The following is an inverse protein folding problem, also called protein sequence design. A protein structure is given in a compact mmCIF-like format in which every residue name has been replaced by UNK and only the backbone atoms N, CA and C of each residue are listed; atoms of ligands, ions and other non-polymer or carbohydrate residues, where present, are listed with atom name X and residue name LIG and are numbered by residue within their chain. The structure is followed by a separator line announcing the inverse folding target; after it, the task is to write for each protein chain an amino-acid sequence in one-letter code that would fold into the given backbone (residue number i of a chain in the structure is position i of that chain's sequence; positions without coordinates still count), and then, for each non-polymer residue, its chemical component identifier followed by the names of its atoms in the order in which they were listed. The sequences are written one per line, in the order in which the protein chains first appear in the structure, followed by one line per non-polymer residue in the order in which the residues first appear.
data_IF_194209840222
#
_entry.id   IF_194209840222
#
_cell.length_a   1.000
_cell.length_b   1.000
_cell.length_c   1.000
_cell.angle_alpha   90.00
_cell.angle_beta   90.00
_cell.angle_gamma   90.00
#
_symmetry.space_group_name_H-M   'P 1'
#
loop_
_entity.id
_entity.type
_entity.pdbx_description
1 polymer ?
#
# COMPACT_ATOMS: atom_id res chain seq x y z
N UNK A 1 1.59 30.82 -12.98
CA UNK A 1 2.34 30.82 -11.58
C UNK A 1 1.49 31.55 -10.37
N UNK A 2 2.08 32.87 -10.68
CA UNK A 2 1.73 33.82 -9.61
C UNK A 2 0.19 33.75 -9.28
N UNK A 3 -0.71 33.82 -10.42
CA UNK A 3 -2.00 33.85 -9.70
C UNK A 3 -2.72 32.43 -8.88
N UNK A 4 -2.34 31.45 -9.61
CA UNK A 4 -2.59 30.03 -9.24
C UNK A 4 -2.11 30.62 -7.78
N UNK A 5 -1.10 30.30 -7.53
CA UNK A 5 -0.43 30.45 -6.64
C UNK A 5 -1.38 31.24 -5.04
N UNK A 6 -1.40 32.39 -6.01
CA UNK A 6 -2.19 33.51 -4.52
C UNK A 6 -3.94 32.78 -4.78
N UNK A 7 -4.37 32.05 -5.40
CA UNK A 7 -5.55 31.64 -5.27
C UNK A 7 -5.71 30.31 -4.48
N UNK A 8 -4.53 30.06 -4.43
CA UNK A 8 -4.13 28.53 -3.59
C UNK A 8 -3.91 28.99 -2.47
N UNK A 9 -3.24 30.12 -2.16
CA UNK A 9 -2.59 31.04 -0.57
C UNK A 9 -3.95 31.07 -0.12
N UNK A 10 -4.69 31.56 -0.77
CA UNK A 10 -6.15 32.16 -0.39
C UNK A 10 -7.24 31.54 0.35
N UNK A 11 -7.05 30.13 -0.21
CA UNK A 11 -7.99 29.09 0.06
C UNK A 11 -7.68 27.93 1.11
N UNK A 12 -6.15 28.10 1.06
CA UNK A 12 -5.44 27.74 2.13
C UNK A 12 -5.53 28.18 3.71
N UNK A 13 -5.33 29.99 4.00
CA UNK A 13 -5.97 30.63 4.63
C UNK A 13 -6.78 30.64 4.94
N UNK A 14 -8.12 30.47 4.46
CA UNK A 14 -9.28 30.02 4.48
C UNK A 14 -9.77 28.95 5.57
N UNK A 15 -9.04 27.71 5.39
CA UNK A 15 -8.71 26.54 5.72
C UNK A 15 -8.33 26.88 7.29
N UNK A 16 -6.89 27.48 7.31
CA UNK A 16 -6.13 27.58 8.07
C UNK A 16 -7.02 28.21 9.61
N UNK A 17 -7.79 29.04 8.95
CA UNK A 17 -8.31 30.10 10.11
C UNK A 17 -9.89 30.48 10.47
N UNK A 18 -10.64 29.64 9.43
CA UNK A 18 -12.25 29.53 9.70
C UNK A 18 -12.79 28.26 9.55
N UNK A 19 -11.56 27.37 9.60
CA UNK A 19 -12.23 25.67 9.68
C UNK A 19 -11.32 25.05 10.71
N UNK A 20 -12.42 24.26 11.03
CA UNK A 20 -11.43 23.36 12.43
C UNK A 20 -10.66 22.57 12.04
N UNK A 21 -8.88 22.92 12.94
CA UNK A 21 -7.86 22.28 12.98
C UNK A 21 -8.17 20.33 12.84
N UNK A 22 -8.82 20.14 13.50
CA UNK A 22 -9.12 18.55 14.37
C UNK A 22 -10.47 18.37 13.75
N UNK A 23 -10.54 16.57 13.36
CA UNK A 23 -11.94 16.48 13.71
C UNK A 23 -12.95 16.37 14.53
N UNK A 24 -14.12 16.74 14.42
CA UNK A 24 -15.14 16.82 15.00
C UNK A 24 -15.47 16.11 15.89
N UNK A 25 -16.14 15.28 16.59
CA UNK A 25 -16.66 14.50 17.47
C UNK A 25 -18.29 14.08 16.75
N UNK A 26 -19.05 15.14 16.19
CA UNK A 26 -20.30 15.33 15.79
C UNK A 26 -20.64 15.49 14.21
N UNK A 27 -19.34 14.72 13.49
CA UNK A 27 -18.72 15.12 11.92
C UNK A 27 -18.65 16.61 11.15
N UNK A 28 -18.38 16.99 10.86
CA UNK A 28 -18.19 18.13 9.99
C UNK A 28 -19.40 18.98 9.42
N UNK A 29 -20.47 17.94 9.17
CA UNK A 29 -21.51 18.59 8.48
C UNK A 29 -22.48 18.98 9.42
N UNK A 30 -22.23 18.20 10.93
CA UNK A 30 -23.14 18.71 11.99
C UNK A 30 -23.16 20.66 12.12
N UNK A 31 -22.27 21.20 11.52
CA UNK A 31 -22.09 22.72 11.83
C UNK A 31 -21.57 23.33 13.21
N UNK A 32 -21.88 22.36 14.25
CA UNK A 32 -21.52 22.95 15.46
C UNK A 32 -19.87 23.24 15.89
N UNK A 33 -19.49 23.29 15.18
CA UNK A 33 -17.70 23.44 15.05
C UNK A 33 -17.54 25.22 15.06
N UNK A 34 -18.75 25.96 14.16
CA UNK A 34 -18.78 27.50 13.63
C UNK A 34 -19.17 28.10 14.67
N UNK A 35 -19.22 27.65 16.14
CA UNK A 35 -19.57 28.75 16.82
C UNK A 35 -18.31 28.65 18.04
N UNK A 36 -17.36 27.69 17.22
CA UNK A 36 -16.49 26.86 18.67
C UNK A 36 -14.94 27.50 17.53
N UNK A 37 -14.84 28.02 16.36
CA UNK A 37 -14.11 27.85 15.48
C UNK A 37 -13.04 29.46 16.59
N UNK A 38 -13.58 29.99 17.35
CA UNK A 38 -12.27 31.12 17.74
C UNK A 38 -11.57 30.58 18.90
N UNK A 39 -12.78 29.68 19.83
CA UNK A 39 -12.38 28.88 21.42
C UNK A 39 -13.10 27.71 21.76
N UNK A 40 -12.49 26.53 21.67
CA UNK A 40 -12.79 24.92 21.89
C UNK A 40 -12.21 24.06 21.61
N UNK A 41 -12.46 22.63 21.41
CA UNK A 41 -12.02 21.98 20.81
C UNK A 41 -11.78 21.73 19.29
N UNK A 42 -12.70 21.89 18.79
CA UNK A 42 -13.48 22.16 17.10
C UNK A 42 -12.42 23.74 16.39
N UNK A 43 -11.64 24.52 17.49
CA UNK A 43 -11.05 25.65 16.68
C UNK A 43 -9.94 25.39 15.99
N UNK A 44 -9.79 26.93 15.02
CA UNK A 44 -9.29 27.36 14.05
C UNK A 44 -7.56 26.77 14.33
N UNK A 45 -6.82 26.44 13.42
CA UNK A 45 -5.56 26.60 13.58
C UNK A 45 -4.45 27.93 14.10
N UNK A 46 -5.53 28.94 13.75
CA UNK A 46 -5.02 30.35 14.16
C UNK A 46 -5.12 30.21 15.39
N UNK A 47 -6.74 29.99 15.78
CA UNK A 47 -6.97 29.87 17.07
C UNK A 47 -5.86 29.39 18.01
N UNK A 48 -5.91 28.41 17.69
CA UNK A 48 -4.72 27.48 18.66
C UNK A 48 -3.68 27.52 18.74
N UNK A 49 -2.80 28.25 17.84
CA UNK A 49 -1.61 29.10 17.89
C UNK A 49 -1.71 30.64 18.31
N UNK A 50 -3.18 31.14 18.27
CA UNK A 50 -2.97 32.31 18.69
C UNK A 50 -3.40 32.57 20.49
N UNK A 51 -4.48 31.76 20.80
CA UNK A 51 -5.02 31.65 21.70
C UNK A 51 -4.76 30.33 22.54
N UNK A 52 -4.22 29.43 22.21
CA UNK A 52 -3.74 28.45 23.11
C UNK A 52 -2.39 28.11 22.93
N UNK A 53 -1.86 28.94 22.36
CA UNK A 53 -0.08 28.92 22.42
C UNK A 53 0.58 27.70 22.20
N UNK A 54 -0.47 26.84 21.22
CA UNK A 54 0.33 25.92 19.97
C UNK A 54 1.06 26.00 19.12
N UNK A 55 2.11 26.31 19.12
CA UNK A 55 3.02 26.85 18.52
C UNK A 55 3.81 25.90 17.37
N UNK A 56 3.69 24.55 17.62
CA UNK A 56 3.58 23.64 16.25
C UNK A 56 3.00 23.80 15.25
N UNK A 57 1.69 24.36 15.58
CA UNK A 57 1.21 24.36 14.36
C UNK A 57 1.00 25.32 13.29
N UNK A 58 1.81 26.58 13.87
CA UNK A 58 2.20 28.02 12.81
C UNK A 58 3.48 27.28 11.65
N UNK A 59 3.49 26.75 11.54
CA UNK A 59 4.58 25.69 9.98
C UNK A 59 3.71 26.03 8.85
N UNK A 60 2.58 25.81 8.62
CA UNK A 60 2.03 26.22 7.42
C UNK A 60 1.70 27.91 7.48
N UNK A 61 1.19 28.46 8.09
CA UNK A 61 1.10 30.11 8.44
C UNK A 61 2.37 30.22 7.89
N UNK A 62 3.15 30.34 8.75
CA UNK A 62 4.62 30.97 8.14
C UNK A 62 4.78 30.17 6.69
N UNK A 63 4.88 29.22 6.21
CA UNK A 63 4.95 29.03 4.85
C UNK A 63 3.85 30.15 3.92
N UNK A 64 2.88 30.22 4.24
CA UNK A 64 1.96 31.23 3.16
C UNK A 64 2.70 32.07 3.40
N UNK A 65 2.99 33.18 4.37
CA UNK A 65 3.44 34.44 4.72
C UNK A 65 4.89 34.46 4.20
N UNK A 66 5.16 33.53 4.05
CA UNK A 66 7.01 33.67 3.24
C UNK A 66 6.52 33.39 1.48
N UNK A 67 5.52 32.44 1.38
CA UNK A 67 5.14 32.29 -0.22
C UNK A 67 4.87 33.55 -0.67
N UNK A 68 3.42 34.20 0.15
CA UNK A 68 3.63 35.70 -0.12
C UNK A 68 4.29 36.76 -0.57
N UNK A 69 5.22 36.56 0.53
CA UNK A 69 6.27 37.67 0.29
C UNK A 69 7.19 37.35 -1.11
N UNK A 70 7.31 36.22 -1.09
CA UNK A 70 8.11 36.03 -2.27
C UNK A 70 7.35 36.30 -3.74
N UNK A 71 6.08 35.73 -4.24
CA UNK A 71 5.27 36.06 -4.83
C UNK A 71 5.20 37.69 -5.47
N UNK A 72 5.53 38.79 -4.05
CA UNK A 72 5.04 39.67 -3.99
C UNK A 72 6.81 40.45 -4.30
N UNK A 73 8.15 40.29 -3.56
CA UNK A 73 8.96 40.95 -3.82
C UNK A 73 10.32 40.17 -5.03
N UNK A 74 9.64 39.38 -5.33
CA UNK A 74 11.25 38.72 -6.15
C UNK A 74 10.58 38.62 -7.51
N UNK A 75 11.65 39.71 -7.96
CA UNK A 75 11.46 39.89 -9.79
C UNK A 75 11.32 38.70 -10.90
N UNK A 76 12.32 37.97 -10.64
CA UNK A 76 13.02 36.85 -11.39
C UNK A 76 12.14 35.72 -11.47
N UNK A 77 11.39 34.86 -12.32
CA UNK A 77 10.34 33.95 -12.59
C UNK A 77 11.20 32.81 -11.66
N UNK A 78 12.41 32.44 -12.45
CA UNK A 78 13.09 31.06 -11.80
C UNK A 78 13.14 31.30 -10.29
N UNK A 79 13.54 32.53 -9.97
CA UNK A 79 13.84 32.28 -8.70
C UNK A 79 13.38 32.14 -7.39
N UNK A 80 11.88 32.80 -8.18
CA UNK A 80 10.44 32.77 -7.56
C UNK A 80 10.14 31.44 -7.38
N UNK A 81 9.91 30.48 -8.43
CA UNK A 81 9.76 29.26 -8.47
C UNK A 81 10.61 28.82 -7.51
N UNK A 82 11.85 28.36 -7.74
CA UNK A 82 12.77 27.60 -6.65
C UNK A 82 12.17 27.76 -5.18
N UNK A 83 12.36 28.95 -4.95
CA UNK A 83 11.89 29.44 -3.69
C UNK A 83 10.16 29.14 -2.69
N UNK A 84 9.45 29.22 -3.91
CA UNK A 84 8.20 28.71 -4.10
C UNK A 84 8.20 27.44 -3.37
N UNK A 85 9.06 26.44 -4.25
CA UNK A 85 9.04 25.03 -3.79
C UNK A 85 9.78 24.63 -2.44
N UNK A 86 10.83 25.33 -2.29
CA UNK A 86 11.45 25.13 -1.50
C UNK A 86 10.39 25.47 -0.10
N UNK A 87 10.17 26.16 0.11
CA UNK A 87 8.91 26.50 1.13
C UNK A 87 7.53 26.05 1.40
N UNK A 88 7.27 25.72 0.40
CA UNK A 88 5.87 24.84 0.22
C UNK A 88 6.57 23.66 0.30
N UNK A 89 7.34 22.89 0.49
CA UNK A 89 7.84 21.74 0.25
C UNK A 89 8.02 21.47 1.88
N UNK A 90 8.86 22.54 2.80
CA UNK A 90 9.44 22.63 4.17
C UNK A 90 7.95 22.65 5.17
N UNK A 91 7.22 23.41 4.51
CA UNK A 91 5.65 23.33 5.09
C UNK A 91 4.90 22.51 5.28
N UNK A 92 4.86 21.44 4.08
CA UNK A 92 4.41 20.01 3.81
C UNK A 92 5.02 19.38 4.73
N UNK A 93 6.67 19.13 4.89
CA UNK A 93 6.64 18.50 5.68
C UNK A 93 6.78 18.81 7.14
N UNK A 94 6.80 19.79 7.79
CA UNK A 94 6.55 20.01 9.04
C UNK A 94 5.14 19.79 9.35
N UNK A 95 4.03 20.23 8.56
CA UNK A 95 3.24 19.72 8.57
C UNK A 95 2.62 18.34 8.91
N UNK A 96 2.92 17.79 7.78
CA UNK A 96 3.38 16.09 7.77
C UNK A 96 3.91 15.57 9.23
N UNK A 97 5.17 16.19 9.77
CA UNK A 97 5.68 15.75 10.76
C UNK A 97 4.93 16.12 12.13
N UNK A 98 4.28 16.60 11.96
CA UNK A 98 2.98 17.12 13.06
C UNK A 98 2.59 16.20 13.68
N UNK A 99 1.71 16.29 11.92
CA UNK A 99 0.47 15.22 12.03
C UNK A 99 1.08 13.84 12.16
N UNK A 100 2.02 13.53 11.64
CA UNK A 100 2.23 12.04 11.82
C UNK A 100 3.24 11.77 13.77
N UNK A 101 3.74 12.84 14.09
CA UNK A 101 4.50 12.55 15.65
C UNK A 101 3.39 12.61 16.93
N UNK A 102 2.71 13.39 16.54
CA UNK A 102 1.32 13.68 17.67
C UNK A 102 0.26 12.70 17.07
N UNK A 103 0.51 11.67 16.84
CA UNK A 103 -0.98 10.72 16.96
C UNK A 103 -1.32 10.36 18.70
N UNK A 104 -2.21 10.21 18.73
CA UNK A 104 -2.52 9.40 20.43
C UNK A 104 -2.37 7.94 21.03
N UNK A 105 -1.49 7.33 19.52
CA UNK A 105 -0.63 6.53 19.64
C UNK A 105 0.40 6.22 18.80
N UNK A 106 1.21 7.08 18.44
CA UNK A 106 1.99 7.56 17.85
C UNK A 106 3.61 7.13 17.97
N UNK A 107 4.58 7.44 17.47
CA UNK A 107 5.89 6.68 17.79
C UNK A 107 6.37 7.76 19.09
N UNK A 108 6.98 7.80 19.75
CA UNK A 108 7.42 9.14 21.25
C UNK A 108 8.71 9.27 20.76
N UNK A 109 9.07 9.24 19.59
CA UNK A 109 10.52 10.01 19.48
C UNK A 109 10.45 11.19 19.34
N UNK A 110 9.14 12.05 19.53
CA UNK A 110 9.54 13.34 19.37
C UNK A 110 8.80 14.17 20.37
N UNK A 111 8.18 13.62 21.54
CA UNK A 111 7.01 14.07 22.67
C UNK A 111 7.19 15.28 23.17
N UNK A 112 8.76 15.21 23.69
CA UNK A 112 9.38 16.57 24.31
C UNK A 112 9.44 17.41 23.56
N UNK A 113 10.19 17.30 22.68
CA UNK A 113 9.66 18.80 22.02
C UNK A 113 7.91 19.01 21.67
N UNK A 114 7.67 18.41 21.24
CA UNK A 114 6.22 19.04 21.24
C UNK A 114 5.17 19.01 22.39
N UNK A 115 5.95 18.59 23.66
CA UNK A 115 5.39 19.34 24.53
C UNK A 115 5.81 20.77 25.10
N UNK A 116 6.76 20.78 24.88
CA UNK A 116 7.80 22.23 24.39
C UNK A 116 7.14 23.56 23.72
N UNK A 117 6.17 22.88 22.76
CA UNK A 117 5.91 23.57 21.84
C UNK A 117 4.36 23.82 22.49
N UNK A 118 4.17 23.53 23.40
CA UNK A 118 2.82 23.28 23.66
C UNK A 118 1.65 22.12 22.93
N UNK A 119 2.29 21.20 22.80
CA UNK A 119 1.99 20.10 22.81
C UNK A 119 1.06 18.83 23.39
N UNK A 120 0.37 18.24 23.27
CA UNK A 120 -0.50 17.34 24.28
C UNK A 120 -0.14 15.72 23.72
N UNK A 121 -0.55 14.85 24.56
CA UNK A 121 0.00 13.60 24.38
C UNK A 121 -0.75 13.13 23.81
N UNK A 122 -2.00 13.80 22.96
CA UNK A 122 -2.23 12.88 21.72
C UNK A 122 -3.34 14.00 21.01
N UNK A 123 -3.05 13.81 19.93
CA UNK A 123 -4.09 14.86 18.64
C UNK A 123 -5.02 14.59 18.46
N UNK A 124 -6.42 14.75 18.05
CA UNK A 124 -7.15 14.44 17.38
C UNK A 124 -7.29 13.83 16.13
N UNK A 125 -7.77 13.51 15.08
CA UNK A 125 -7.96 13.34 13.70
C UNK A 125 -7.52 14.67 13.19
N UNK A 126 -7.19 14.58 11.78
CA UNK A 126 -6.62 15.74 10.74
C UNK A 126 -8.20 16.19 10.71
N UNK A 127 -8.96 17.24 10.81
CA UNK A 127 -9.89 18.30 10.64
C UNK A 127 -10.07 18.98 9.07
N UNK A 128 -10.86 19.52 8.90
CA UNK A 128 -11.15 19.65 7.73
C UNK A 128 -10.65 21.12 6.99
N UNK A 129 -10.11 21.70 7.81
CA UNK A 129 -8.86 22.94 7.41
C UNK A 129 -7.69 22.50 7.52
N UNK A 130 -7.53 22.07 8.33
CA UNK A 130 -5.84 21.12 8.06
C UNK A 130 -5.77 20.33 6.49
N UNK A 131 -6.83 19.47 6.30
CA UNK A 131 -7.10 18.98 4.65
C UNK A 131 -6.49 19.77 3.53
N UNK A 132 -7.95 21.14 4.02
CA UNK A 132 -7.82 22.30 2.90
C UNK A 132 -6.31 22.90 2.98
N UNK A 133 -5.70 23.20 4.29
CA UNK A 133 -4.24 23.74 4.20
C UNK A 133 -3.28 22.73 3.35
N UNK A 134 -3.42 21.64 3.79
CA UNK A 134 -2.31 20.80 3.64
C UNK A 134 -2.43 20.53 1.39
N UNK A 135 -3.57 20.55 1.35
CA UNK A 135 -4.02 20.31 -0.24
C UNK A 135 -3.51 21.54 -0.68
N UNK A 136 -4.09 22.97 -0.16
CA UNK A 136 -3.37 24.35 -1.02
C UNK A 136 -1.92 24.27 -1.27
N UNK A 137 -1.19 23.72 0.07
CA UNK A 137 0.53 23.71 -0.02
C UNK A 137 0.95 23.19 -0.95
N UNK A 138 0.04 21.76 -1.68
CA UNK A 138 0.46 20.67 -2.51
C UNK A 138 0.38 21.34 -3.93
N UNK A 139 -0.80 21.96 -4.02
CA UNK A 139 -0.98 22.91 -5.07
C UNK A 139 -0.20 23.90 -5.46
N UNK A 140 0.40 24.63 -4.36
CA UNK A 140 1.19 25.90 -4.49
C UNK A 140 2.87 25.26 -5.07
N UNK A 141 3.27 24.53 -4.05
CA UNK A 141 4.81 23.39 -4.37
C UNK A 141 4.36 22.94 -5.90
N UNK A 142 3.28 21.73 -6.41
CA UNK A 142 3.40 21.27 -7.99
C UNK A 142 3.43 22.41 -9.31
N UNK A 143 2.51 23.69 -8.47
CA UNK A 143 2.67 24.52 -9.51
C UNK A 143 3.75 25.11 -9.49
N UNK A 144 4.15 25.87 -8.68
CA UNK A 144 5.72 26.37 -8.22
C UNK A 144 7.06 25.21 -9.06
N UNK A 145 6.79 24.07 -8.81
CA UNK A 145 7.64 22.92 -9.38
C UNK A 145 7.43 22.62 -11.02
N UNK A 146 6.86 22.95 -11.49
CA UNK A 146 5.93 23.36 -12.75
C UNK A 146 6.69 24.09 -13.94
N UNK A 147 7.07 25.30 -12.86
CA UNK A 147 6.88 26.37 -13.27
C UNK A 147 8.79 26.56 -13.05
N UNK A 148 9.14 26.36 -12.05
CA UNK A 148 10.92 25.98 -11.86
C UNK A 148 11.67 25.55 -13.47
N UNK A 149 11.06 25.05 -14.72
CA UNK A 149 11.79 25.11 -15.37
C UNK A 149 12.59 23.28 -15.50
N UNK A 150 12.28 22.44 -14.53
CA UNK A 150 12.92 21.01 -14.36
C UNK A 150 11.67 19.89 -14.97
N UNK A 151 10.41 20.37 -14.97
CA UNK A 151 9.24 19.18 -15.24
C UNK A 151 8.27 19.74 -16.84
N UNK A 152 8.40 18.73 -17.06
CA UNK A 152 8.12 18.51 -18.67
C UNK A 152 6.32 18.47 -18.61
N UNK A 153 6.16 19.23 -17.98
CA UNK A 153 4.30 18.76 -17.67
C UNK A 153 3.73 19.91 -17.31
N UNK A 154 2.49 20.27 -17.54
CA UNK A 154 1.45 21.36 -17.00
C UNK A 154 1.44 21.74 -15.70
N UNK A 155 0.67 22.55 -14.99
CA UNK A 155 0.76 22.88 -14.09
C UNK A 155 -0.32 21.83 -13.33
N UNK A 156 -1.54 21.22 -14.12
CA UNK A 156 -2.54 20.57 -13.74
C UNK A 156 -1.84 18.91 -13.64
N UNK A 157 -1.47 18.29 -14.64
CA UNK A 157 -0.76 17.03 -14.65
C UNK A 157 0.24 16.67 -13.39
N UNK A 158 1.32 17.99 -13.27
CA UNK A 158 2.06 17.65 -12.16
C UNK A 158 1.44 17.63 -10.79
N UNK A 159 0.24 18.53 -10.50
CA UNK A 159 -0.61 18.67 -9.69
C UNK A 159 -1.10 17.63 -9.20
N UNK A 160 -1.70 16.71 -10.20
CA UNK A 160 -2.08 15.56 -10.09
C UNK A 160 -1.24 14.63 -9.79
N UNK A 161 -0.30 13.86 -10.20
CA UNK A 161 1.08 13.53 -10.02
C UNK A 161 1.44 13.87 -8.59
N UNK A 162 1.42 14.97 -8.22
CA UNK A 162 1.97 15.29 -6.98
C UNK A 162 0.92 14.91 -5.74
N UNK A 163 -0.41 14.88 -5.92
CA UNK A 163 -1.62 14.41 -5.03
C UNK A 163 -1.39 12.79 -5.04
N UNK A 164 -1.07 12.29 -6.42
CA UNK A 164 -1.31 10.44 -5.92
C UNK A 164 0.49 10.37 -5.39
N UNK A 165 1.43 10.79 -5.59
CA UNK A 165 2.30 10.61 -4.47
C UNK A 165 2.23 10.70 -3.20
N UNK A 166 1.47 11.91 -2.69
CA UNK A 166 1.20 12.54 -1.44
C UNK A 166 -0.01 11.25 -0.83
N UNK A 167 -0.49 11.04 -1.60
CA UNK A 167 -1.79 10.34 -0.94
C UNK A 167 -1.09 8.33 -1.18
N UNK A 168 -0.49 8.31 -1.96
CA UNK A 168 0.26 7.31 -1.78
C UNK A 168 1.16 7.05 -0.54
N UNK A 169 2.16 7.97 -0.58
CA UNK A 169 2.46 8.44 1.01
C UNK A 169 1.94 8.45 2.14
N UNK A 170 0.98 9.07 2.51
CA UNK A 170 -0.19 8.92 3.44
C UNK A 170 -1.17 7.97 3.98
N UNK A 171 -1.17 7.06 3.14
CA UNK A 171 -2.08 5.76 2.85
C UNK A 171 -1.44 5.10 2.89
N UNK A 172 -0.36 4.66 2.10
CA UNK A 172 0.29 3.27 2.06
C UNK A 172 1.94 3.38 2.92
N UNK A 173 2.85 4.40 2.23
CA UNK A 173 4.23 4.43 3.28
C UNK A 173 3.81 4.96 4.80
N UNK A 174 3.04 5.58 5.22
CA UNK A 174 3.03 6.07 6.39
C UNK A 174 2.68 4.46 7.33
N UNK A 175 1.43 3.99 6.99
CA UNK A 175 1.01 2.82 8.06
C UNK A 175 2.09 2.23 8.31
N UNK A 176 2.99 1.53 6.91
CA UNK A 176 3.90 0.77 6.81
C UNK A 176 4.79 1.28 7.85
N UNK A 177 5.47 1.84 7.46
CA UNK A 177 6.48 3.15 8.18
C UNK A 177 6.40 2.38 9.93
N UNK A 178 5.35 3.06 10.25
CA UNK A 178 4.42 2.88 11.62
C UNK A 178 4.81 1.55 11.92
N UNK A 179 4.04 0.78 11.66
CA UNK A 179 4.23 -0.82 11.89
C UNK A 179 5.56 -1.45 11.60
N UNK A 180 6.63 -0.50 11.16
CA UNK A 180 8.08 -0.78 11.11
C UNK A 180 8.46 -0.26 12.15
N UNK A 181 8.49 0.89 12.65
CA UNK A 181 9.05 1.89 13.51
C UNK A 181 8.54 1.17 15.33
N UNK A 182 7.08 0.75 15.10
CA UNK A 182 6.61 0.10 16.02
C UNK A 182 6.94 -1.11 16.51
N UNK A 183 7.61 -2.00 15.46
CA UNK A 183 8.68 -3.16 15.86
C UNK A 183 9.96 -3.18 16.56
N UNK A 184 10.06 -1.86 17.07
CA UNK A 184 11.57 -1.40 17.46
C UNK A 184 10.80 -1.01 18.94
N UNK A 185 9.64 -0.75 19.31
CA UNK A 185 9.31 -0.24 20.83
C UNK A 185 9.14 -1.10 21.74
N UNK A 186 9.69 -0.46 23.05
CA UNK A 186 9.80 -1.52 24.02
C UNK A 186 9.68 -0.80 25.25
N UNK A 187 9.22 -1.09 26.54
CA UNK A 187 9.06 -0.86 27.69
C UNK A 187 10.27 0.37 27.99
N UNK A 188 9.75 1.81 27.76
CA UNK A 188 10.39 3.08 28.24
C UNK A 188 11.21 3.28 27.18
N UNK A 189 11.08 3.09 25.52
CA UNK A 189 11.58 3.70 24.55
C UNK A 189 11.46 3.11 23.30
N UNK A 190 12.57 2.76 22.14
CA UNK A 190 13.05 2.66 21.41
C UNK A 190 14.04 1.79 21.62
N UNK A 191 14.58 0.50 21.21
CA UNK A 191 15.77 -0.35 21.45
C UNK A 191 15.91 -0.73 19.96
N UNK A 192 16.85 -1.00 19.10
CA UNK A 192 17.68 -1.35 18.24
C UNK A 192 18.27 -3.18 18.56
N UNK A 193 18.92 -3.05 20.13
CA UNK A 193 19.42 -4.12 20.70
C UNK A 193 18.65 -5.49 20.98
N UNK A 194 16.99 -4.75 21.47
CA UNK A 194 15.98 -6.09 21.32
C UNK A 194 15.19 -6.44 20.42
N UNK A 195 15.53 -5.61 19.85
CA UNK A 195 14.73 -5.96 18.23
C UNK A 195 15.39 -7.18 17.58
N UNK A 196 16.39 -7.33 17.36
CA UNK A 196 17.24 -8.44 16.68
C UNK A 196 16.97 -10.05 17.35
N UNK A 197 17.38 -9.96 18.40
CA UNK A 197 16.99 -11.03 19.18
C UNK A 197 15.78 -11.55 19.16
N UNK A 198 14.35 -10.98 19.07
CA UNK A 198 13.55 -11.42 19.38
C UNK A 198 12.51 -11.96 17.82
N UNK A 199 13.29 -11.18 16.89
CA UNK A 199 13.17 -11.24 15.48
C UNK A 199 14.01 -12.57 14.66
N UNK A 200 14.51 -12.67 15.20
CA UNK A 200 15.52 -14.53 14.90
C UNK A 200 15.50 -15.25 15.96
N UNK A 201 14.63 -15.12 16.82
CA UNK A 201 13.89 -16.36 18.19
C UNK A 201 13.65 -17.59 17.55
N UNK A 202 14.53 -18.33 17.77
CA UNK A 202 13.63 -20.00 17.52
C UNK A 202 11.92 -20.04 17.79
N UNK A 203 11.38 -19.51 17.98
CA UNK A 203 9.40 -19.61 18.36
C UNK A 203 9.31 -19.41 16.37
N UNK A 204 10.18 -18.10 16.25
CA UNK A 204 9.71 -17.48 15.01
C UNK A 204 10.82 -18.55 13.39
N UNK A 205 11.62 -18.37 13.36
CA UNK A 205 12.74 -19.40 12.67
C UNK A 205 13.05 -21.04 13.05
N UNK A 206 12.50 -21.29 14.28
CA UNK A 206 13.05 -22.45 14.51
C UNK A 206 12.83 -23.92 13.69
N UNK A 207 13.49 -24.43 13.66
CA UNK A 207 13.65 -25.87 12.43
C UNK A 207 13.56 -27.24 13.17
N UNK A 208 12.88 -27.32 13.92
CA UNK A 208 12.48 -28.89 15.05
C UNK A 208 11.51 -29.97 14.17
N UNK A 209 10.52 -28.47 13.16
CA UNK A 209 10.08 -29.93 12.45
C UNK A 209 10.87 -31.18 11.78
N UNK A 210 12.40 -30.48 11.39
CA UNK A 210 13.24 -31.86 11.36
C UNK A 210 13.81 -33.04 11.73
N UNK A 211 12.78 -33.00 13.35
CA UNK A 211 13.57 -33.68 14.52
C UNK A 211 12.28 -34.16 15.03
N UNK A 212 11.09 -33.90 14.66
CA UNK A 212 9.60 -34.35 14.72
C UNK A 212 8.70 -33.16 15.70
N UNK A 213 9.28 -31.97 15.90
CA UNK A 213 8.53 -30.41 16.06
C UNK A 213 7.48 -30.22 14.96
N UNK A 214 7.60 -28.55 15.32
CA UNK A 214 6.62 -27.68 14.14
C UNK A 214 7.75 -26.63 13.76
N UNK A 215 7.98 -26.58 12.89
CA UNK A 215 8.75 -25.34 12.39
C UNK A 215 8.07 -24.20 12.88
N UNK A 216 9.11 -23.04 13.16
CA UNK A 216 8.14 -21.67 13.44
C UNK A 216 7.46 -21.14 12.37
N UNK A 217 6.35 -20.43 12.62
CA UNK A 217 5.85 -19.80 12.00
C UNK A 217 6.27 -18.88 10.10
N UNK A 218 7.67 -18.87 10.40
CA UNK A 218 8.20 -18.21 8.92
C UNK A 218 9.07 -19.14 8.25
N UNK A 219 9.67 -20.31 9.07
CA UNK A 219 9.57 -21.46 8.37
C UNK A 219 8.35 -21.95 7.64
N UNK A 220 7.55 -21.66 7.75
CA UNK A 220 6.20 -22.50 7.22
C UNK A 220 5.86 -22.00 5.88
N UNK A 221 5.81 -20.32 6.76
CA UNK A 221 5.41 -18.95 5.26
C UNK A 221 6.43 -19.00 4.62
N UNK A 222 7.82 -19.19 4.08
CA UNK A 222 9.21 -19.32 2.97
C UNK A 222 8.68 -20.65 2.49
N UNK A 223 8.22 -22.00 3.20
CA UNK A 223 8.06 -23.30 2.66
C UNK A 223 6.82 -23.11 1.95
N UNK A 224 6.06 -22.81 2.39
CA UNK A 224 4.29 -22.34 2.07
C UNK A 224 4.61 -21.59 0.61
N UNK A 225 5.40 -20.63 0.38
CA UNK A 225 5.46 -19.64 -0.75
C UNK A 225 5.92 -20.18 -1.85
N UNK A 226 7.28 -21.07 -1.80
CA UNK A 226 8.01 -21.59 -2.58
C UNK A 226 7.02 -22.80 -2.79
N UNK A 227 6.56 -23.42 -2.20
CA UNK A 227 5.55 -24.49 -2.64
C UNK A 227 4.42 -24.01 -4.01
N UNK A 228 3.67 -23.10 -3.07
CA UNK A 228 2.71 -22.55 -3.75
C UNK A 228 2.98 -22.00 -4.86
N UNK A 229 4.06 -21.08 -4.61
CA UNK A 229 4.34 -20.48 -6.40
C UNK A 229 4.83 -21.30 -7.65
N UNK A 230 5.69 -21.91 -6.74
CA UNK A 230 6.05 -23.06 -7.79
C UNK A 230 5.39 -23.83 -8.71
N UNK A 231 4.40 -24.30 -7.51
CA UNK A 231 3.25 -25.38 -7.94
C UNK A 231 1.98 -24.19 -8.92
N UNK A 232 1.68 -23.04 -8.75
CA UNK A 232 0.82 -22.42 -9.71
C UNK A 232 1.19 -21.79 -10.82
N UNK A 233 2.83 -21.58 -10.78
CA UNK A 233 3.30 -21.19 -11.87
C UNK A 233 3.47 -22.63 -13.32
N UNK A 234 3.50 -23.56 -12.26
CA UNK A 234 3.83 -25.27 -13.29
C UNK A 234 2.23 -25.73 -14.10
N UNK A 235 1.59 -25.12 -13.20
CA UNK A 235 -0.11 -25.71 -13.27
C UNK A 235 -0.77 -24.29 -14.15
N UNK A 236 -0.08 -23.07 -14.23
CA UNK A 236 0.05 -22.19 -14.91
C UNK A 236 0.02 -22.21 -16.60
N UNK A 237 1.30 -22.63 -16.34
CA UNK A 237 1.82 -22.84 -17.48
C UNK A 237 1.66 -23.90 -18.73
N UNK A 238 1.25 -25.40 -17.64
CA UNK A 238 0.25 -26.46 -18.28
C UNK A 238 -0.86 -25.82 -18.91
N UNK A 239 -1.43 -25.28 -18.32
CA UNK A 239 -2.79 -24.57 -18.74
C UNK A 239 -2.16 -23.51 -19.75
N UNK A 240 -1.71 -22.56 -19.92
CA UNK A 240 -1.25 -21.95 -21.04
C UNK A 240 -1.07 -22.18 -22.08
N UNK A 241 -0.07 -23.43 -22.21
CA UNK A 241 0.36 -23.96 -23.14
C UNK A 241 -0.81 -25.37 -24.01
N UNK A 242 -1.57 -25.54 -22.77
CA UNK A 242 -2.54 -26.08 -23.35
C UNK A 242 -3.65 -25.39 -24.00
N UNK A 243 -3.61 -23.95 -23.66
CA UNK A 243 -5.06 -23.03 -23.78
C UNK A 243 -4.13 -22.35 -25.23
N UNK A 244 -2.86 -22.38 -25.87
CA UNK A 244 -2.02 -21.91 -27.49
C UNK A 244 -2.37 -22.58 -27.88
N UNK A 245 -1.37 -24.29 -27.54
CA UNK A 245 -0.95 -25.20 -28.15
C UNK A 245 -1.70 -26.15 -28.95
N UNK A 246 -2.75 -26.43 -28.44
CA UNK A 246 -3.86 -27.57 -28.79
C UNK A 246 -5.14 -26.97 -28.99
N UNK A 247 -5.81 -27.41 -29.70
CA UNK A 247 -7.69 -27.19 -30.12
C UNK A 247 -8.61 -28.51 -29.79
N UNK A 248 -8.44 -28.12 -28.39
CA UNK A 248 -9.60 -28.29 -27.74
C UNK A 248 -10.85 -27.97 -27.69
N UNK A 249 -11.57 -28.02 -27.52
CA UNK A 249 -13.38 -27.09 -28.08
C UNK A 249 -13.61 -26.64 -26.35
N UNK A 250 -12.94 -27.21 -25.09
CA UNK A 250 -13.25 -26.51 -23.92
C UNK A 250 -12.55 -25.12 -23.99
N UNK A 251 -11.55 -24.68 -24.42
CA UNK A 251 -11.49 -23.36 -24.46
C UNK A 251 -11.77 -22.05 -23.96
N UNK A 252 -13.27 -21.85 -24.31
CA UNK A 252 -13.98 -21.02 -23.66
C UNK A 252 -14.53 -21.16 -21.72
N UNK A 253 -14.33 -22.51 -21.71
CA UNK A 253 -14.83 -23.13 -19.98
C UNK A 253 -13.05 -22.59 -18.94
N UNK A 254 -12.09 -22.74 -19.84
CA UNK A 254 -10.91 -22.84 -19.42
C UNK A 254 -10.75 -21.60 -18.85
N UNK A 255 -11.23 -20.33 -19.59
CA UNK A 255 -11.15 -19.17 -19.81
C UNK A 255 -12.14 -18.65 -18.47
N UNK A 256 -13.18 -19.51 -18.56
CA UNK A 256 -14.36 -18.88 -18.08
C UNK A 256 -13.82 -19.27 -16.38
N UNK A 257 -13.46 -20.71 -15.71
CA UNK A 257 -12.82 -21.07 -14.64
C UNK A 257 -12.05 -20.16 -14.18
N UNK A 258 -10.97 -19.53 -14.97
CA UNK A 258 -10.02 -18.41 -14.39
C UNK A 258 -9.76 -17.42 -14.18
N UNK A 259 -11.26 -16.78 -14.62
CA UNK A 259 -11.55 -15.17 -13.92
C UNK A 259 -12.49 -15.48 -12.57
N UNK A 260 -13.13 -16.87 -12.34
CA UNK A 260 -14.09 -16.82 -11.29
C UNK A 260 -13.55 -16.24 -9.97
N UNK A 261 -12.13 -16.99 -9.74
CA UNK A 261 -11.40 -16.85 -8.63
C UNK A 261 -10.49 -15.60 -8.48
N UNK A 262 -11.18 -14.87 -9.58
CA UNK A 262 -10.35 -13.16 -9.36
C UNK A 262 -11.28 -12.61 -8.77
N UNK A 263 -12.49 -12.59 -9.57
CA UNK A 263 -13.30 -11.48 -9.05
C UNK A 263 -14.10 -12.48 -7.75
N UNK A 264 -13.97 -13.44 -7.04
CA UNK A 264 -14.33 -13.87 -5.63
C UNK A 264 -13.41 -13.57 -4.82
N UNK A 265 -13.95 -13.07 -3.91
CA UNK A 265 -13.17 -12.19 -2.55
C UNK A 265 -12.49 -13.77 -1.61
N UNK A 266 -11.08 -13.44 -1.57
CA UNK A 266 -10.21 -14.34 -1.32
C UNK A 266 -10.70 -15.90 0.05
N UNK A 267 -11.57 -15.19 0.82
CA UNK A 267 -12.16 -15.72 2.06
C UNK A 267 -12.63 -17.06 1.70
N UNK A 268 -13.45 -16.85 0.26
CA UNK A 268 -15.00 -17.55 -0.43
C UNK A 268 -14.57 -19.38 -1.24
N UNK A 269 -12.90 -19.12 -1.12
CA UNK A 269 -12.13 -20.18 -1.75
C UNK A 269 -11.75 -21.06 -0.42
N UNK A 270 -11.40 -20.39 0.25
CA UNK A 270 -11.19 -21.04 1.75
C UNK A 270 -12.12 -22.08 2.35
N UNK A 271 -13.09 -20.89 2.15
CA UNK A 271 -15.05 -21.65 2.99
C UNK A 271 -15.51 -22.65 2.35
N UNK A 272 -15.30 -22.62 1.13
CA UNK A 272 -15.57 -23.62 -0.24
C UNK A 272 -14.95 -25.16 0.62
N UNK A 273 -13.47 -25.15 0.43
CA UNK A 273 -12.66 -26.11 0.91
C UNK A 273 -13.28 -26.75 2.02
N UNK A 274 -13.59 -25.78 3.26
CA UNK A 274 -14.36 -26.12 4.25
C UNK A 274 -15.28 -26.73 4.23
N UNK A 275 -16.05 -26.60 3.61
CA UNK A 275 -17.53 -26.44 3.21
C UNK A 275 -17.38 -28.13 2.48
N UNK A 276 -16.47 -28.51 2.11
CA UNK A 276 -16.32 -29.95 0.65
C UNK A 276 -15.45 -30.56 1.91
N UNK A 277 -14.31 -30.20 2.03
CA UNK A 277 -12.96 -31.42 2.77
C UNK A 277 -13.24 -30.85 4.26
N UNK A 278 -14.02 -29.62 5.11
CA UNK A 278 -14.23 -29.90 6.30
C UNK A 278 -14.39 -31.85 7.31
N UNK A 279 -14.08 -31.13 8.41
CA UNK A 279 -14.46 -32.67 8.86
C UNK A 279 -16.01 -33.19 9.17
N UNK A 280 -16.86 -32.25 9.23
CA UNK A 280 -18.29 -32.48 8.26
C UNK A 280 -18.60 -32.07 6.86
N UNK A 281 -17.84 -31.65 5.98
CA UNK A 281 -18.04 -31.46 4.77
C UNK A 281 -18.28 -32.16 4.23
N UNK A 282 -19.01 -32.09 2.45
CA UNK A 282 -19.66 -32.97 1.90
C UNK A 282 -19.10 -34.19 0.89
N UNK A 283 -17.85 -33.72 0.54
CA UNK A 283 -16.58 -34.82 0.28
C UNK A 283 -16.06 -35.83 1.61
N UNK A 284 -15.95 -35.21 2.72
CA UNK A 284 -15.55 -35.78 3.70
C UNK A 284 -16.09 -36.88 3.81
N UNK A 285 -17.74 -36.11 4.38
CA UNK A 285 -18.91 -37.15 4.72
C UNK A 285 -19.04 -38.73 3.42
N UNK A 286 -18.77 -38.15 2.15
CA UNK A 286 -19.35 -39.05 1.02
C UNK A 286 -17.92 -39.93 1.35
N UNK A 287 -17.12 -39.80 1.54
CA UNK A 287 -15.35 -40.54 1.75
C UNK A 287 -15.51 -41.87 2.14
N UNK A 288 -16.00 -41.39 3.18
CA UNK A 288 -16.13 -41.83 5.06
C UNK A 288 -17.22 -42.83 4.31
N UNK A 289 -18.28 -42.74 4.46
CA UNK A 289 -19.45 -43.58 3.86
C UNK A 289 -19.32 -44.79 3.20
N UNK A 290 -18.08 -44.09 1.98
CA UNK A 290 -18.12 -44.69 0.81
C UNK A 290 -16.96 -45.71 0.83
N UNK A 291 -16.13 -45.20 1.83
CA UNK A 291 -14.38 -46.13 1.69
C UNK A 291 -14.28 -46.40 3.02
N UNK A 292 -14.96 -45.86 4.17
CA UNK A 292 -14.82 -46.20 5.46
C UNK A 292 -13.65 -45.27 6.00
N UNK A 293 -13.32 -44.12 5.31
CA UNK A 293 -12.00 -43.09 5.71
C UNK A 293 -12.18 -42.71 6.73
N UNK A 294 -11.28 -42.21 8.11
CA UNK A 294 -11.45 -41.66 8.43
C UNK A 294 -11.31 -40.22 8.31
N UNK A 295 -12.55 -39.39 8.93
CA UNK A 295 -12.80 -38.22 8.97
C UNK A 295 -11.62 -37.33 9.91
N UNK A 296 -10.14 -37.04 9.43
CA UNK A 296 -9.42 -35.92 9.93
C UNK A 296 -9.52 -34.59 9.88
N UNK A 297 -8.98 -33.72 10.28
CA UNK A 297 -8.94 -32.11 10.16
C UNK A 297 -7.93 -31.60 9.49
N UNK A 298 -7.23 -32.54 8.57
CA UNK A 298 -6.12 -32.26 7.53
C UNK A 298 -6.34 -30.37 6.95
N UNK A 299 -7.11 -30.43 6.61
CA UNK A 299 -7.79 -28.78 5.88
C UNK A 299 -7.17 -27.81 6.89
N UNK A 300 -7.64 -28.27 7.70
CA UNK A 300 -6.94 -26.70 9.14
C UNK A 300 -5.31 -26.33 9.04
N UNK A 301 -4.87 -27.92 8.52
CA UNK A 301 -3.32 -27.47 8.64
C UNK A 301 -2.70 -27.08 7.32
N UNK A 302 -0.75 -27.14 6.78
CA UNK A 302 -0.24 -26.65 5.75
C UNK A 302 -1.10 -27.15 4.72
N UNK A 303 -1.04 -28.15 4.51
CA UNK A 303 -1.42 -28.85 3.40
C UNK A 303 -3.63 -28.40 2.74
N UNK A 304 -4.04 -27.58 3.80
CA UNK A 304 -5.59 -26.99 3.34
C UNK A 304 -4.97 -25.56 2.63
N UNK A 305 -3.69 -24.91 3.19
CA UNK A 305 -3.80 -23.82 3.01
C UNK A 305 -3.00 -23.48 1.61
N UNK A 306 -1.99 -24.53 1.58
CA UNK A 306 -1.67 -25.08 0.29
C UNK A 306 -2.47 -25.51 -0.66
N UNK A 307 -3.06 -25.85 -0.86
CA UNK A 307 -4.24 -26.33 -1.62
C UNK A 307 -5.33 -25.28 -1.84
N UNK A 308 -5.90 -24.25 -1.08
CA UNK A 308 -6.28 -23.33 -1.06
C UNK A 308 -5.75 -22.32 -2.01
N UNK A 309 -4.33 -21.70 -1.73
CA UNK A 309 -3.32 -21.01 -2.07
C UNK A 309 -3.27 -21.35 -3.93
N UNK A 310 -2.91 -22.40 -4.29
CA UNK A 310 -2.57 -23.19 -5.19
C UNK A 310 -3.88 -22.72 -6.39
N UNK A 311 -5.51 -23.37 -5.36
CA UNK A 311 -5.96 -23.02 -6.83
C UNK A 311 -6.25 -21.68 -6.69
N UNK A 312 -6.43 -20.50 -5.60
CA UNK A 312 -6.73 -19.49 -5.83
C UNK A 312 -5.92 -18.51 -6.91
N UNK A 313 -4.77 -18.99 -6.93
CA UNK A 313 -3.10 -18.06 -7.62
C UNK A 313 -2.97 -19.12 -9.19
N UNK A 314 -3.26 -20.13 -9.30
CA UNK A 314 -3.31 -20.69 -11.00
C UNK A 314 -3.90 -20.27 -11.87
N UNK A 315 -4.81 -19.71 -11.57
CA UNK A 315 -5.38 -18.49 -12.29
C UNK A 315 -4.91 -17.15 -12.74
N UNK A 316 -4.63 -16.61 -11.97
CA UNK A 316 -3.83 -15.26 -11.88
C UNK A 316 -2.44 -15.85 -12.75
N UNK A 317 -1.58 -16.98 -12.46
CA UNK A 317 -0.48 -17.26 -13.31
C UNK A 317 -0.80 -17.68 -14.74
N UNK A 318 -1.94 -18.53 -14.85
CA UNK A 318 -2.41 -18.70 -16.12
C UNK A 318 -2.61 -17.35 -17.11
N UNK A 319 -3.05 -16.39 -16.70
CA UNK A 319 -3.63 -14.99 -17.37
C UNK A 319 -2.58 -14.27 -17.88
N UNK A 320 -1.16 -14.08 -16.96
CA UNK A 320 0.07 -13.74 -16.94
C UNK A 320 1.06 -14.40 -17.96
N UNK A 321 0.90 -16.16 -17.92
CA UNK A 321 1.69 -16.41 -18.37
C UNK A 321 1.07 -17.10 -19.96
N UNK A 322 -0.19 -16.79 -20.44
CA UNK A 322 -0.91 -16.69 -21.32
C UNK A 322 -0.40 -15.86 -22.53
N UNK A 323 -0.06 -14.57 -22.35
CA UNK A 323 0.62 -13.85 -22.60
C UNK A 323 1.74 -13.59 -23.56
N UNK A 324 2.39 -14.59 -22.08
CA UNK A 324 4.33 -14.73 -22.17
C UNK A 324 4.01 -16.29 -23.46
N UNK A 325 3.45 -17.14 -23.30
CA UNK A 325 3.27 -18.15 -24.52
C UNK A 325 3.05 -17.65 -25.91
N UNK A 326 1.93 -17.13 -26.33
CA UNK A 326 1.56 -16.42 -27.10
C UNK A 326 2.67 -15.50 -27.86
N UNK A 327 3.53 -14.52 -26.99
CA UNK A 327 4.21 -13.97 -27.36
C UNK A 327 5.39 -14.63 -28.26
N UNK A 328 5.41 -15.96 -27.98
CA UNK A 328 6.57 -16.93 -28.66
C UNK A 328 5.93 -17.31 -30.17
N UNK A 329 6.58 -17.00 -31.58
CA UNK A 329 6.39 -17.33 -32.63
C UNK A 329 6.26 -19.10 -32.50
N UNK A 330 5.47 -19.43 -33.43
CA UNK A 330 5.03 -20.71 -33.89
C UNK A 330 6.45 -21.14 -34.51
N UNK A 331 6.58 -20.20 -35.75
CA UNK A 331 7.95 -20.51 -36.35
C UNK A 331 9.25 -20.76 -36.03
N UNK A 332 9.44 -20.48 -34.45
CA UNK A 332 10.63 -20.95 -34.20
C UNK A 332 10.69 -22.53 -33.43
N UNK A 333 9.74 -22.92 -33.78
CA UNK A 333 9.26 -24.48 -32.88
C UNK A 333 9.13 -25.10 -34.16
N UNK A 334 7.86 -24.96 -35.12
CA UNK A 334 8.56 -25.11 -36.57
C UNK A 334 10.13 -25.31 -36.80
N UNK A 335 10.54 -24.71 -36.87
CA UNK A 335 12.68 -24.60 -37.15
C UNK A 335 12.88 -25.22 -36.60
N UNK A 336 12.68 -25.53 -35.10
CA UNK A 336 13.37 -26.89 -34.28
C UNK A 336 12.94 -28.13 -34.77
N UNK A 337 11.67 -28.10 -35.37
CA UNK A 337 11.26 -29.69 -35.44
C UNK A 337 11.97 -30.07 -37.01
N UNK A 338 12.19 -29.17 -37.99
CA UNK A 338 13.09 -29.12 -39.02
C UNK A 338 14.18 -29.90 -39.50
N UNK A 339 15.22 -29.35 -37.87
CA UNK A 339 16.45 -29.95 -37.21
C UNK A 339 16.02 -31.26 -37.04
N UNK A 340 15.04 -32.21 -36.71
CA UNK A 340 15.13 -32.72 -36.04
C UNK A 340 14.99 -33.09 -34.90
N UNK A 341 14.36 -32.17 -34.16
CA UNK A 341 14.37 -31.95 -32.44
C UNK A 341 12.99 -32.58 -32.59
N UNK A 342 12.60 -33.58 -31.62
CA UNK A 342 11.57 -34.23 -30.68
C UNK A 342 10.92 -32.76 -30.43
N UNK A 343 9.30 -32.80 -29.54
CA UNK A 343 8.20 -31.95 -29.15
C UNK A 343 9.04 -31.52 -27.61
N UNK A 344 10.13 -32.22 -26.77
CA UNK A 344 9.86 -32.41 -25.91
C UNK A 344 11.59 -31.72 -25.58
N UNK A 345 12.59 -31.51 -26.59
CA UNK A 345 13.54 -30.72 -27.27
C UNK A 345 13.41 -29.33 -27.64
N UNK A 346 12.18 -29.70 -28.55
CA UNK A 346 11.65 -28.21 -28.93
C UNK A 346 11.12 -27.04 -27.54
N UNK A 347 10.36 -27.79 -26.96
CA UNK A 347 10.35 -27.27 -25.36
C UNK A 347 11.51 -26.98 -24.61
N UNK A 348 12.07 -27.94 -24.06
CA UNK A 348 13.20 -27.56 -23.95
C UNK A 348 14.39 -26.47 -23.57
N UNK A 349 14.14 -26.31 -25.01
CA UNK A 349 15.40 -25.74 -25.97
C UNK A 349 15.50 -24.51 -26.55
N UNK A 350 13.94 -24.35 -26.75
CA UNK A 350 13.49 -23.27 -27.41
C UNK A 350 11.97 -22.59 -26.83
N UNK A 351 11.20 -23.36 -26.55
CA UNK A 351 10.04 -22.69 -26.00
C UNK A 351 10.72 -22.00 -24.12
N UNK A 352 10.90 -23.14 -23.23
CA UNK A 352 10.95 -22.94 -22.21
C UNK A 352 12.01 -21.28 -21.91
N UNK A 353 13.02 -21.78 -22.40
CA UNK A 353 14.20 -20.70 -22.49
C UNK A 353 13.52 -19.17 -23.09
N UNK A 354 12.88 -18.96 -24.24
CA UNK A 354 12.01 -18.15 -24.60
C UNK A 354 11.02 -18.00 -23.25
N UNK A 355 10.39 -18.43 -23.05
CA UNK A 355 9.17 -18.00 -21.72
C UNK A 355 9.79 -17.19 -20.59
N UNK A 356 11.36 -18.11 -20.11
CA UNK A 356 11.89 -17.70 -18.79
C UNK A 356 11.92 -16.10 -18.57
N UNK A 357 11.77 -15.44 -19.12
CA UNK A 357 11.95 -13.49 -18.98
C UNK A 357 10.45 -13.47 -18.39
N UNK A 358 9.41 -14.11 -18.92
CA UNK A 358 8.40 -13.28 -18.71
C UNK A 358 7.87 -14.22 -17.22
#
# INVERSE_FOLDING_TARGET
MTRTAVLWLLVGAIGFCLMPWYMTDVGFWSFGWVTQITSGENASALAFVLGQGRLYLAAPLIAFVLIGVVLALVPSPVIKARLTVAIAALGLFLSALQGLAVVRSGPRFMTELFLALGGESGQGGIGAGALVTLVSLLFILTTAFSSAGKARGDAFVIGLIGLIISLVGVFVFFPVAHILIRAFEVDGGYSLTEFFPRFFSSDLWGLSCFIGGTCGPAINSVILAIMTGTSTVLLGLAFALIFTRTDFKAKPLLRMLTVIPIITPPFVIGLALILLFGRTGAATQLFSDLFGIEKTRWIYGFGGVYLAQVLSFTPIAFLVLIGVVEGISPSMEEASQTLDADRWQTFRYVSLPLMRPG
#
